data_IF_504294619815
#
_entry.id   IF_504294619815
#
_cell.length_a   1.000
_cell.length_b   1.000
_cell.length_c   1.000
_cell.angle_alpha   90.00
_cell.angle_beta   90.00
_cell.angle_gamma   90.00
#
_symmetry.space_group_name_H-M   'P 1'
#
loop_
_entity.id
_entity.type
_entity.pdbx_description
1 polymer ?
#
# COMPACT_ATOMS: atom_id res chain seq x y z
N UNK A 1 2.12 -18.33 8.09
CA UNK A 1 2.65 -16.51 8.56
C UNK A 1 1.99 -16.26 9.80
N UNK A 2 3.15 -15.97 11.11
CA UNK A 2 2.95 -15.85 12.05
C UNK A 2 2.65 -14.02 12.20
N UNK A 3 2.39 -13.58 13.24
CA UNK A 3 2.79 -11.93 14.06
C UNK A 3 3.80 -11.80 13.72
N UNK A 4 4.96 -10.85 13.46
CA UNK A 4 6.33 -10.04 13.01
C UNK A 4 7.22 -10.92 12.39
N UNK A 5 6.49 -11.83 12.22
CA UNK A 5 7.37 -12.53 10.15
C UNK A 5 7.41 -11.69 9.05
N UNK A 6 8.40 -11.57 8.27
CA UNK A 6 8.19 -10.93 7.03
C UNK A 6 8.60 -12.44 5.78
N UNK A 7 7.68 -12.26 5.13
CA UNK A 7 7.69 -12.82 4.10
C UNK A 7 8.02 -12.76 2.13
N UNK A 8 9.10 -12.72 1.74
CA UNK A 8 8.90 -12.61 0.19
C UNK A 8 8.50 -13.89 -0.36
N UNK A 9 7.32 -13.70 -1.30
CA UNK A 9 7.67 -14.80 -2.38
C UNK A 9 7.22 -14.48 -3.35
N UNK A 10 7.90 -14.90 -4.01
CA UNK A 10 8.79 -15.50 -5.27
C UNK A 10 8.24 -16.21 -6.04
N UNK A 11 7.85 -15.64 -7.56
CA UNK A 11 7.60 -16.81 -8.17
C UNK A 11 7.40 -16.10 -9.99
N UNK A 12 6.85 -16.16 -10.79
CA UNK A 12 6.66 -15.83 -12.06
C UNK A 12 5.49 -15.55 -12.15
N UNK A 13 5.29 -14.60 -13.57
CA UNK A 13 3.89 -13.96 -13.68
C UNK A 13 2.90 -15.33 -13.63
N UNK A 14 1.78 -15.21 -13.09
CA UNK A 14 0.47 -16.37 -13.54
C UNK A 14 0.90 -17.24 -12.41
N UNK A 15 1.81 -17.49 -11.36
CA UNK A 15 2.60 -18.37 -10.85
C UNK A 15 1.14 -18.37 -9.51
N UNK A 16 0.16 -17.83 -9.03
CA UNK A 16 -0.82 -17.74 -8.04
C UNK A 16 -0.25 -16.78 -7.03
N UNK A 17 0.34 -15.66 -7.18
CA UNK A 17 0.92 -14.84 -6.45
C UNK A 17 -0.24 -14.01 -5.59
N UNK A 18 -0.98 -13.18 -6.78
CA UNK A 18 -1.76 -12.27 -6.34
C UNK A 18 -3.17 -13.14 -5.77
N UNK A 19 -3.25 -14.30 -6.13
CA UNK A 19 -4.43 -15.55 -5.24
C UNK A 19 -3.95 -15.69 -4.31
N UNK A 20 -3.03 -16.15 -3.79
CA UNK A 20 -2.02 -16.39 -2.77
C UNK A 20 -2.50 -14.68 -1.93
N UNK A 21 -2.26 -13.73 -2.31
CA UNK A 21 -2.89 -12.39 -1.54
C UNK A 21 -4.13 -12.47 -1.27
N UNK A 22 -5.23 -13.17 -2.17
CA UNK A 22 -6.69 -12.71 -1.91
C UNK A 22 -6.91 -13.90 -1.23
N UNK A 23 -6.55 -14.70 -1.19
CA UNK A 23 -6.51 -15.94 0.02
C UNK A 23 -6.44 -15.47 1.41
N UNK A 24 -5.16 -14.57 1.65
CA UNK A 24 -4.94 -14.29 3.10
C UNK A 24 -6.01 -13.25 3.10
N UNK A 25 -6.62 -12.57 2.39
CA UNK A 25 -7.63 -11.69 2.53
C UNK A 25 -8.67 -11.98 3.07
N UNK A 26 -9.08 -13.41 2.47
CA UNK A 26 -10.25 -14.19 2.70
C UNK A 26 -11.40 -13.76 1.54
N UNK A 27 -10.48 -13.13 0.71
CA UNK A 27 -11.63 -13.04 -0.51
C UNK A 27 -11.23 -14.15 -1.67
N UNK A 28 -10.88 -15.26 -1.43
CA UNK A 28 -10.48 -16.86 -2.26
C UNK A 28 -11.06 -17.70 -1.66
N UNK A 29 -12.57 -18.21 -1.99
CA UNK A 29 -12.98 -19.88 -1.09
C UNK A 29 -12.04 -20.50 -0.92
N UNK A 30 -12.29 -21.26 -0.04
CA UNK A 30 -11.05 -22.50 -0.15
C UNK A 30 -11.69 -23.37 -0.92
N UNK A 31 -11.36 -24.57 -2.05
CA UNK A 31 -12.21 -25.59 -2.77
C UNK A 31 -11.92 -27.12 -1.30
N UNK A 32 -10.30 -26.93 -1.09
CA UNK A 32 -9.91 -28.37 -0.75
C UNK A 32 -9.00 -28.15 0.20
N UNK A 33 -9.18 -28.71 1.43
CA UNK A 33 -7.76 -28.40 1.92
C UNK A 33 -8.51 -28.03 3.83
N UNK A 34 -6.82 -27.29 4.56
CA UNK A 34 -7.49 -26.79 5.98
C UNK A 34 -6.61 -25.09 5.65
N UNK A 35 -7.38 -24.26 6.36
CA UNK A 35 -7.09 -23.20 5.89
C UNK A 35 -7.07 -22.24 7.35
N UNK A 36 -5.96 -21.56 7.96
CA UNK A 36 -6.30 -20.96 8.82
C UNK A 36 -5.99 -19.70 9.00
N UNK A 37 -6.64 -18.31 8.87
CA UNK A 37 -6.24 -17.34 9.01
C UNK A 37 -6.82 -16.65 10.38
N UNK A 38 -5.62 -15.75 11.51
CA UNK A 38 -5.84 -15.46 12.65
C UNK A 38 -5.77 -13.65 12.48
N UNK A 39 -5.49 -13.57 11.41
CA UNK A 39 -5.57 -12.03 11.20
C UNK A 39 -6.64 -11.61 10.49
N UNK A 40 -7.38 -10.18 11.50
CA UNK A 40 -8.44 -9.67 11.66
C UNK A 40 -8.65 -8.77 10.58
N UNK A 41 -7.24 -7.61 10.58
CA UNK A 41 -7.23 -7.09 9.40
C UNK A 41 -5.85 -6.89 8.53
N UNK A 42 -6.37 -7.23 7.76
CA UNK A 42 -5.04 -7.24 6.63
C UNK A 42 -5.51 -6.29 5.42
N UNK A 43 -4.51 -5.15 5.23
CA UNK A 43 -4.56 -4.26 4.27
C UNK A 43 -3.84 -4.79 3.08
N UNK A 44 -3.80 -4.60 1.93
CA UNK A 44 -2.78 -4.55 0.99
C UNK A 44 -2.83 -3.42 -0.04
N UNK A 45 -1.84 -3.31 -0.59
CA UNK A 45 -1.32 -2.21 -1.10
C UNK A 45 -0.49 -3.19 -2.65
N UNK A 46 -0.63 -2.87 -3.33
CA UNK A 46 -0.68 -3.09 -5.36
C UNK A 46 -0.40 -1.76 -6.08
N UNK A 47 0.43 -2.14 -6.95
CA UNK A 47 0.42 -0.97 -8.12
C UNK A 47 -0.88 -1.00 -8.79
N UNK A 48 -1.45 -1.77 -9.11
CA UNK A 48 -2.38 -2.30 -9.79
C UNK A 48 -4.29 -1.20 -9.36
N UNK A 49 -4.10 -1.47 -7.66
CA UNK A 49 -4.87 -0.74 -6.84
C UNK A 49 -4.43 0.63 -7.23
N UNK A 50 -3.53 0.85 -6.84
CA UNK A 50 -2.56 2.41 -6.76
C UNK A 50 -3.65 3.23 -8.54
N UNK A 51 -2.99 2.70 -9.67
CA UNK A 51 -3.84 3.27 -10.62
C UNK A 51 -5.00 3.47 -10.58
N UNK A 52 -5.98 2.09 -9.88
CA UNK A 52 -7.57 2.22 -10.27
C UNK A 52 -7.69 3.42 -9.49
N UNK A 53 -7.49 3.75 -8.12
CA UNK A 53 -7.76 5.05 -7.30
C UNK A 53 -7.23 6.04 -7.93
N UNK A 54 -6.40 6.34 -8.59
CA UNK A 54 -5.94 7.60 -9.49
C UNK A 54 -6.76 7.53 -10.76
N UNK A 55 -6.92 6.68 -11.36
CA UNK A 55 -8.46 6.59 -13.02
C UNK A 55 -9.55 7.26 -11.99
N UNK A 56 -10.16 6.62 -11.42
CA UNK A 56 -11.35 6.75 -10.40
C UNK A 56 -11.29 8.17 -10.27
N UNK A 57 -10.24 8.86 -9.34
CA UNK A 57 -10.22 10.13 -8.84
C UNK A 57 -10.30 10.96 -10.30
N UNK A 58 -9.30 10.97 -11.64
CA UNK A 58 -9.26 11.50 -12.30
C UNK A 58 -10.91 12.04 -13.06
N UNK A 59 -11.40 10.73 -13.07
CA UNK A 59 -13.04 10.71 -13.78
C UNK A 59 -13.80 11.52 -12.92
N UNK A 60 -13.83 11.64 -11.35
CA UNK A 60 -14.65 12.50 -10.68
C UNK A 60 -14.35 13.84 -11.19
N UNK A 61 -13.06 14.39 -11.01
CA UNK A 61 -12.39 15.79 -11.43
C UNK A 61 -12.81 16.40 -12.66
N UNK A 62 -13.29 14.87 -13.85
CA UNK A 62 -13.48 15.50 -15.26
C UNK A 62 -15.00 15.47 -15.60
N UNK A 63 -15.59 15.71 -14.73
CA UNK A 63 -17.46 15.91 -14.81
C UNK A 63 -17.38 17.16 -15.00
N UNK A 64 -18.40 17.42 -15.68
CA UNK A 64 -18.68 18.79 -16.38
C UNK A 64 -19.17 19.85 -15.24
N UNK A 65 -19.84 19.31 -14.30
CA UNK A 65 -20.38 19.99 -13.34
C UNK A 65 -19.66 20.43 -11.93
N UNK A 66 -18.25 20.13 -12.19
CA UNK A 66 -16.52 19.87 -11.06
C UNK A 66 -15.84 21.84 -11.31
N UNK A 67 -16.21 21.97 -9.87
CA UNK A 67 -15.34 23.34 -9.87
C UNK A 67 -14.04 23.38 -11.08
N UNK A 68 -13.85 24.37 -11.83
CA UNK A 68 -12.37 24.09 -12.19
C UNK A 68 -11.00 24.28 -11.61
N UNK A 69 -11.36 25.04 -10.29
CA UNK A 69 -10.40 25.23 -9.03
C UNK A 69 -10.11 24.07 -8.51
N UNK A 70 -11.06 22.83 -7.90
CA UNK A 70 -11.19 21.55 -7.49
C UNK A 70 -10.51 20.42 -8.26
N UNK A 71 -9.24 20.49 -7.27
CA UNK A 71 -7.98 19.52 -7.75
C UNK A 71 -7.99 18.15 -6.82
N UNK A 72 -9.40 17.61 -6.18
CA UNK A 72 -9.89 16.73 -5.38
C UNK A 72 -8.92 16.83 -3.84
N UNK A 73 -8.60 15.20 -3.18
CA UNK A 73 -8.23 15.25 -1.89
C UNK A 73 -6.84 15.66 -1.97
N UNK A 74 -6.47 16.01 -0.72
CA UNK A 74 -4.96 16.45 -0.47
C UNK A 74 -4.66 15.22 -0.03
N UNK A 75 -3.10 14.78 -0.01
CA UNK A 75 -2.80 13.80 0.89
C UNK A 75 -2.86 13.56 2.16
N UNK A 76 -2.90 14.36 2.93
CA UNK A 76 -3.74 14.14 4.13
C UNK A 76 -5.08 13.38 4.30
N UNK A 77 -5.91 14.20 3.67
CA UNK A 77 -7.53 13.37 3.23
C UNK A 77 -7.32 12.15 2.98
N UNK A 78 -6.71 11.84 1.88
CA UNK A 78 -6.19 10.66 1.47
C UNK A 78 -5.63 9.77 2.20
N UNK A 79 -4.82 9.78 3.06
CA UNK A 79 -4.29 9.00 4.09
C UNK A 79 -5.81 9.05 5.28
N UNK A 80 -6.07 9.66 5.98
CA UNK A 80 -7.21 9.86 6.78
C UNK A 80 -8.63 8.92 6.24
N UNK A 81 -9.13 8.89 5.18
CA UNK A 81 -10.02 8.34 4.29
C UNK A 81 -11.49 8.71 5.24
N UNK A 82 -11.74 9.72 5.28
CA UNK A 82 -12.59 9.86 6.50
C UNK A 82 -12.73 10.04 7.95
N UNK A 83 -11.38 9.43 8.24
CA UNK A 83 -11.31 9.08 9.61
C UNK A 83 -10.43 10.52 10.21
N UNK A 84 -10.60 10.49 11.57
CA UNK A 84 -10.15 11.49 12.49
C UNK A 84 -8.54 11.27 12.95
N UNK A 85 -7.89 10.91 12.84
CA UNK A 85 -6.67 9.98 13.49
C UNK A 85 -5.03 10.85 13.04
N UNK A 86 -5.31 12.38 13.28
CA UNK A 86 -4.93 13.56 12.82
C UNK A 86 -3.13 12.85 13.01
N UNK A 87 -3.36 13.06 14.58
CA UNK A 87 -2.01 12.91 15.45
C UNK A 87 -1.13 11.85 14.86
N UNK A 88 -1.77 10.46 14.70
CA UNK A 88 -1.23 9.36 14.41
C UNK A 88 -1.44 8.96 12.45
N UNK A 89 -1.90 10.29 11.41
CA UNK A 89 -1.37 10.40 10.28
C UNK A 89 0.14 11.04 10.18
N UNK A 90 0.16 12.19 11.36
CA UNK A 90 1.14 12.79 10.79
C UNK A 90 2.78 12.47 11.46
N UNK A 91 2.55 11.41 12.22
CA UNK A 91 3.71 10.33 13.06
C UNK A 91 3.85 9.19 11.72
N UNK A 92 2.63 8.60 11.06
CA UNK A 92 3.18 7.29 10.06
C UNK A 92 3.59 8.60 8.93
N UNK A 93 3.27 9.87 8.15
CA UNK A 93 3.95 10.27 7.26
C UNK A 93 5.34 11.22 7.65
N UNK A 94 5.93 11.65 9.18
CA UNK A 94 7.43 11.91 9.52
C UNK A 94 7.86 10.34 8.96
N UNK A 95 7.46 9.37 9.64
CA UNK A 95 8.28 8.14 9.48
C UNK A 95 8.24 7.64 7.93
N UNK A 96 7.14 7.72 6.89
CA UNK A 96 7.44 7.99 5.74
C UNK A 96 8.32 8.65 5.18
N UNK A 97 8.72 9.96 5.56
CA UNK A 97 9.31 10.89 5.30
C UNK A 97 8.40 11.92 3.66
N UNK A 98 6.98 11.78 4.19
CA UNK A 98 6.33 12.48 3.07
C UNK A 98 5.46 13.38 3.88
N UNK A 99 5.74 13.99 5.28
CA UNK A 99 5.09 15.37 5.57
C UNK A 99 5.25 16.27 4.80
N UNK A 100 6.04 16.83 4.03
CA UNK A 100 6.26 17.87 2.64
C UNK A 100 4.77 17.82 2.14
N UNK A 101 4.15 16.44 1.85
CA UNK A 101 3.29 16.41 0.43
C UNK A 101 1.77 16.27 1.59
N UNK A 102 2.01 16.19 2.79
CA UNK A 102 0.30 16.32 3.29
C UNK A 102 -0.93 17.29 2.52
N UNK A 103 -0.12 18.35 2.34
CA UNK A 103 -1.00 19.51 2.23
C UNK A 103 -1.05 19.59 0.42
N UNK A 104 -0.68 18.95 0.40
CA UNK A 104 -0.34 18.49 -1.65
C UNK A 104 -1.85 17.51 -2.13
N UNK A 105 -2.50 18.32 -3.26
CA UNK A 105 -3.13 17.52 -4.15
C UNK A 105 -2.63 16.36 -4.40
N UNK A 106 -3.46 14.93 -4.49
CA UNK A 106 -3.21 13.28 -4.42
C UNK A 106 -2.69 13.23 -5.93
N UNK A 107 -3.48 13.83 -7.06
CA UNK A 107 -3.50 14.07 -8.50
C UNK A 107 -2.33 14.59 -8.53
N UNK A 108 -1.60 15.64 -7.92
CA UNK A 108 -0.56 16.43 -8.67
C UNK A 108 0.89 15.39 -7.73
N UNK A 109 0.91 14.49 -6.98
CA UNK A 109 1.79 13.70 -6.55
C UNK A 109 2.79 12.55 -7.56
N UNK A 110 3.73 12.82 -7.85
CA UNK A 110 4.86 11.77 -8.53
C UNK A 110 4.52 10.30 -8.31
N UNK A 111 4.63 9.18 -8.67
CA UNK A 111 4.12 7.67 -8.60
C UNK A 111 5.06 7.22 -7.45
N UNK A 112 6.37 7.75 -7.11
CA UNK A 112 6.85 7.49 -5.83
C UNK A 112 5.97 8.03 -4.83
N UNK A 113 5.33 9.52 -4.58
CA UNK A 113 5.26 10.18 -3.91
C UNK A 113 3.74 9.01 -3.46
N UNK A 114 3.01 9.41 -4.32
CA UNK A 114 1.64 8.31 -4.57
C UNK A 114 1.39 7.18 -3.81
N UNK A 115 2.61 6.36 -4.34
CA UNK A 115 2.96 5.00 -3.54
C UNK A 115 3.38 5.11 -1.67
N UNK A 116 3.46 6.12 -1.27
CA UNK A 116 4.19 6.35 -0.10
C UNK A 116 2.92 6.81 0.74
N UNK A 117 1.93 7.77 0.12
CA UNK A 117 1.04 8.23 0.52
C UNK A 117 -0.31 6.80 0.89
N UNK A 118 -0.31 5.96 -0.30
CA UNK A 118 -1.29 5.04 -0.03
C UNK A 118 -0.76 4.34 1.24
N UNK A 119 0.56 3.66 1.24
CA UNK A 119 1.66 2.85 2.05
C UNK A 119 0.78 3.63 3.31
N UNK A 120 1.07 4.77 3.30
CA UNK A 120 0.67 5.71 5.03
C UNK A 120 -1.06 5.61 4.91
N UNK A 121 -1.44 5.36 4.13
CA UNK A 121 -3.21 4.99 4.37
C UNK A 121 -3.33 3.37 4.77
N UNK A 122 -2.84 2.95 4.28
CA UNK A 122 -2.91 1.59 5.01
C UNK A 122 -2.19 1.11 6.21
N UNK A 123 -1.19 1.74 6.32
CA UNK A 123 -0.58 1.58 8.02
C UNK A 123 -1.26 2.29 8.54
N UNK A 124 -1.86 3.09 8.28
CA UNK A 124 -3.04 4.06 9.35
C UNK A 124 -4.35 3.15 9.87
N UNK A 125 -4.26 2.08 9.31
CA UNK A 125 -5.99 1.16 9.37
C UNK A 125 -5.17 0.32 10.94
N UNK A 126 -3.89 0.36 10.94
CA UNK A 126 -2.96 -0.64 11.87
C UNK A 126 -3.28 -2.10 11.42
N UNK A 127 -2.94 -2.36 10.36
CA UNK A 127 -3.21 -3.94 9.98
C UNK A 127 -2.27 -4.43 10.93
N UNK A 128 -3.06 -5.85 11.20
CA UNK A 128 -2.61 -7.18 11.32
C UNK A 128 -1.59 -7.96 10.65
N UNK A 129 -1.93 -7.98 9.10
CA UNK A 129 -0.87 -8.34 8.09
C UNK A 129 -0.78 -6.99 6.67
N UNK A 130 -0.20 -6.91 6.32
CA UNK A 130 0.34 -5.85 5.52
C UNK A 130 1.08 -6.87 4.05
N UNK A 131 0.13 -6.66 2.82
CA UNK A 131 0.58 -7.77 1.56
C UNK A 131 0.94 -6.00 0.94
N UNK A 132 2.28 -6.56 0.09
CA UNK A 132 2.60 -5.59 -0.80
C UNK A 132 3.11 -6.55 -1.95
N UNK A 133 1.75 -6.21 -3.00
CA UNK A 133 2.15 -6.72 -4.19
C UNK A 133 2.61 -6.38 -5.18
N UNK A 134 4.10 -6.57 -6.12
CA UNK A 134 4.54 -5.71 -6.74
C UNK A 134 5.29 -4.40 -6.42
N UNK A 135 5.79 -4.14 -5.03
CA UNK A 135 5.52 -2.79 -4.97
C UNK A 135 6.70 -2.06 -5.58
N UNK A 136 7.60 -2.62 -6.13
CA UNK A 136 8.34 -2.01 -6.86
C UNK A 136 8.52 -1.63 -8.49
N UNK A 137 7.20 -2.42 -9.04
CA UNK A 137 6.95 -2.21 -10.28
C UNK A 137 6.74 -0.82 -10.57
N UNK A 138 7.80 -0.58 -11.75
CA UNK A 138 7.66 0.62 -12.63
C UNK A 138 8.81 1.59 -11.97
N UNK A 139 9.28 0.93 -10.83
CA UNK A 139 10.33 2.47 -9.87
C UNK A 139 11.86 2.41 -10.54
N UNK A 140 11.92 2.82 -10.90
CA UNK A 140 14.20 3.06 -11.17
C UNK A 140 14.74 2.64 -10.25
N UNK A 141 15.88 2.22 -10.46
CA UNK A 141 16.59 1.64 -9.60
C UNK A 141 17.17 2.06 -7.77
N UNK A 142 17.41 3.43 -7.81
CA UNK A 142 17.23 4.24 -7.12
C UNK A 142 16.28 4.34 -5.92
N UNK A 143 14.46 4.87 -6.71
CA UNK A 143 13.73 4.67 -6.26
C UNK A 143 13.21 3.46 -5.26
N UNK A 144 13.82 2.21 -5.44
CA UNK A 144 13.80 1.09 -5.61
C UNK A 144 14.43 1.20 -3.83
N UNK A 145 15.67 1.15 -4.29
CA UNK A 145 16.34 1.25 -2.59
C UNK A 145 15.93 2.08 -1.87
N UNK A 146 15.23 3.60 -2.25
CA UNK A 146 15.07 4.43 -1.25
C UNK A 146 13.77 3.62 -0.56
N UNK A 147 13.12 2.87 -1.25
CA UNK A 147 11.82 2.00 -0.63
C UNK A 147 12.18 1.21 -0.11
N UNK A 148 12.82 0.07 -0.24
CA UNK A 148 13.58 -0.89 0.68
C UNK A 148 14.51 -0.47 2.19
N UNK A 149 15.10 1.04 2.18
CA UNK A 149 15.68 1.75 3.08
C UNK A 149 14.14 1.83 4.11
N UNK A 150 13.49 2.78 3.52
CA UNK A 150 12.39 2.95 4.27
C UNK A 150 11.22 1.64 5.07
N UNK A 151 11.25 0.87 4.10
CA UNK A 151 10.38 -0.26 4.66
C UNK A 151 11.58 -0.92 5.51
N UNK A 152 12.97 -1.05 5.61
CA UNK A 152 13.48 -1.33 6.58
C UNK A 152 13.60 -0.59 8.24
N UNK A 153 13.60 0.60 7.59
CA UNK A 153 13.23 1.18 9.25
C UNK A 153 12.03 1.22 9.82
N UNK A 154 10.59 1.07 8.90
CA UNK A 154 9.10 0.64 9.15
C UNK A 154 9.51 -0.53 10.25
N UNK A 155 10.45 -1.23 9.78
CA UNK A 155 10.45 -2.83 9.99
C UNK A 155 11.27 -2.66 11.99
N UNK A 156 12.35 -2.18 11.48
CA UNK A 156 13.33 -1.87 12.95
C UNK A 156 12.54 -1.22 14.47
N UNK A 157 11.73 0.12 13.88
CA UNK A 157 11.23 0.80 14.56
C UNK A 157 9.46 0.12 15.26
N UNK A 158 9.27 -0.87 14.63
CA UNK A 158 8.12 -2.19 15.07
C UNK A 158 7.05 -0.25 16.07
N UNK A 159 6.36 -0.40 14.88
CA UNK A 159 5.31 -0.44 15.37
C UNK A 159 4.32 -1.55 16.20
N UNK A 160 4.40 -1.26 17.79
CA UNK A 160 5.09 -2.44 19.05
C UNK A 160 3.90 -3.44 18.73
N UNK A 161 2.66 -3.40 17.88
CA UNK A 161 1.49 -3.75 17.81
C UNK A 161 0.99 -4.62 16.35
N UNK A 162 2.12 -4.50 15.28
CA UNK A 162 1.54 -4.73 13.87
C UNK A 162 2.57 -5.85 13.16
N UNK A 163 2.57 -6.43 12.85
CA UNK A 163 2.51 -6.92 11.56
C UNK A 163 3.35 -8.43 11.00
N UNK A 164 2.54 -9.00 10.58
CA UNK A 164 3.00 -10.01 9.58
C UNK A 164 3.09 -9.29 8.32
N UNK A 165 4.58 -9.14 7.56
CA UNK A 165 4.57 -8.91 6.16
C UNK A 165 4.68 -9.53 5.01
N UNK A 166 4.19 -9.86 3.96
CA UNK A 166 4.09 -10.84 2.72
C UNK A 166 4.45 -9.53 1.43
N UNK A 167 5.57 -10.24 1.08
CA UNK A 167 5.86 -9.09 -0.17
C UNK A 167 5.75 -10.05 -1.43
N UNK A 168 4.81 -9.75 -2.21
CA UNK A 168 5.01 -10.61 -3.43
C UNK A 168 5.55 -9.88 -4.54
N UNK A 169 6.56 -10.52 -5.04
CA UNK A 169 7.84 -10.14 -6.02
C UNK A 169 7.72 -11.08 -7.38
N UNK A 170 7.32 -10.52 -8.69
CA UNK A 170 7.71 -11.17 -9.83
C UNK A 170 8.96 -11.42 -10.17
N UNK A 171 9.84 -12.37 -10.33
CA UNK A 171 11.02 -12.72 -10.58
C UNK A 171 10.57 -12.90 -12.16
N UNK A 172 10.84 -11.95 -13.01
CA UNK A 172 11.29 -11.68 -14.37
C UNK A 172 12.80 -12.71 -14.65
N UNK A 173 13.03 -13.60 -15.11
CA UNK A 173 13.73 -14.05 -15.34
C UNK A 173 14.30 -13.66 -16.64
N UNK A 174 15.37 -12.39 -16.79
CA UNK A 174 15.93 -12.40 -17.54
C UNK A 174 16.64 -13.62 -18.55
N UNK A 175 16.33 -14.22 -19.30
CA UNK A 175 16.93 -15.26 -20.25
C UNK A 175 18.13 -14.73 -21.07
#
# INVERSE_FOLDING_TARGET
>A
IEPRQYWVVVGSNGSGKSAFALALQNELPLQEGVYRNTFKNVQSFSFEKQREILEATLKNLNNDDTDPDFFGQTARETILNGGSELTFCEQIAEKLGITYLLDRFFIKLSTGETRKVLLAQALLQKPDLLILDEPFEGLDQQSVQDWMAMLNELKKESLKKVLAWVMLWAVVAVG
#
